data_IF_483878044668
#
_entry.id   IF_483878044668
#
_cell.length_a   1.000
_cell.length_b   1.000
_cell.length_c   1.000
_cell.angle_alpha   90.00
_cell.angle_beta   90.00
_cell.angle_gamma   90.00
#
_symmetry.space_group_name_H-M   'P 1'
#
loop_
_entity.id
_entity.type
_entity.pdbx_description
1 polymer ?
#
# COMPACT_ATOMS: atom_id res chain seq x y z
N UNK A 1 8.51 -2.84 9.84
CA UNK A 1 8.98 -1.38 9.46
C UNK A 1 7.56 -0.32 9.08
N UNK A 2 8.15 0.32 9.52
CA UNK A 2 6.81 1.80 9.56
C UNK A 2 6.59 3.12 8.96
N UNK A 3 6.16 4.14 8.25
CA UNK A 3 6.08 5.31 8.01
C UNK A 3 5.14 5.87 7.46
N UNK A 4 5.00 6.86 8.17
CA UNK A 4 3.58 7.47 8.04
C UNK A 4 3.84 9.10 7.54
N UNK A 5 2.39 9.72 6.97
CA UNK A 5 2.72 11.01 6.90
C UNK A 5 1.07 11.45 7.31
N UNK A 6 0.68 13.29 7.35
CA UNK A 6 -0.19 13.62 7.71
C UNK A 6 -0.42 14.15 6.37
N UNK A 7 -1.72 14.27 5.62
CA UNK A 7 -2.29 14.56 4.47
C UNK A 7 -3.56 15.19 4.45
N UNK A 8 -3.67 16.53 3.92
CA UNK A 8 -4.72 17.30 3.85
C UNK A 8 -5.93 16.66 3.06
N UNK A 9 -6.32 16.04 3.53
CA UNK A 9 -7.42 15.33 3.30
C UNK A 9 -8.43 14.68 4.06
N UNK A 10 -9.86 14.10 4.30
CA UNK A 10 -10.97 14.12 5.22
C UNK A 10 -10.29 12.36 5.14
N UNK A 11 -10.86 11.53 6.18
CA UNK A 11 -10.54 10.27 6.63
C UNK A 11 -10.67 9.12 5.12
N UNK A 12 -11.97 9.25 4.73
CA UNK A 12 -12.39 8.70 3.49
C UNK A 12 -12.03 8.95 2.16
N UNK A 13 -11.67 9.84 1.89
CA UNK A 13 -10.60 10.66 0.77
C UNK A 13 -9.39 9.96 0.92
N UNK A 14 -8.79 10.12 1.85
CA UNK A 14 -7.31 9.38 2.40
C UNK A 14 -7.29 8.05 2.27
N UNK A 15 -8.19 7.38 2.75
CA UNK A 15 -8.74 6.08 2.88
C UNK A 15 -8.72 5.61 1.44
N UNK A 16 -9.46 6.10 0.39
CA UNK A 16 -9.96 5.71 -0.86
C UNK A 16 -8.78 6.07 -2.06
N UNK A 17 -7.86 7.38 -1.75
CA UNK A 17 -6.89 7.56 -2.31
C UNK A 17 -5.73 6.12 -2.79
N UNK A 18 -5.17 5.78 -1.34
CA UNK A 18 -4.70 4.37 -1.43
C UNK A 18 -5.15 3.13 -1.76
N UNK A 19 -6.78 3.02 -2.15
CA UNK A 19 -6.83 1.76 -2.71
C UNK A 19 -7.15 2.19 -4.26
N UNK A 20 -6.96 2.98 -4.99
CA UNK A 20 -6.82 3.93 -6.67
C UNK A 20 -6.23 2.33 -6.86
N UNK A 21 -6.32 1.79 -8.07
CA UNK A 21 -6.07 1.17 -9.07
C UNK A 21 -5.92 1.85 -10.80
N UNK A 22 -4.99 0.77 -11.17
CA UNK A 22 -4.62 1.36 -12.50
C UNK A 22 -4.27 2.52 -12.96
N UNK A 23 -3.98 3.30 -14.27
CA UNK A 23 -3.34 4.17 -14.01
C UNK A 23 -2.99 5.77 -12.98
N UNK A 24 -4.46 5.56 -12.37
CA UNK A 24 -4.83 6.29 -11.45
C UNK A 24 -3.93 6.42 -9.96
N UNK A 25 -3.59 4.70 -9.67
CA UNK A 25 -2.50 4.27 -8.86
C UNK A 25 -1.14 4.47 -9.29
N UNK A 26 -0.77 4.96 -10.69
CA UNK A 26 0.97 4.75 -11.12
C UNK A 26 0.46 5.96 -10.93
N UNK A 27 -0.05 6.91 -10.76
CA UNK A 27 0.23 8.69 -10.41
C UNK A 27 1.59 8.92 -9.41
N UNK A 28 0.64 8.46 -8.57
CA UNK A 28 1.13 8.46 -7.12
C UNK A 28 2.64 7.42 -6.30
N UNK A 29 2.18 6.32 -7.18
CA UNK A 29 2.63 4.79 -6.70
C UNK A 29 3.90 4.87 -7.26
N UNK A 30 4.93 5.74 -6.70
CA UNK A 30 6.61 4.78 -7.19
C UNK A 30 6.90 3.48 -7.00
N UNK A 31 6.00 2.35 -6.03
CA UNK A 31 6.24 0.97 -5.75
C UNK A 31 5.84 0.63 -6.90
N UNK A 32 4.87 0.29 -7.99
CA UNK A 32 4.73 -0.45 -8.45
C UNK A 32 4.61 0.19 -10.15
N UNK A 33 4.56 -0.68 -10.88
CA UNK A 33 4.13 -0.87 -12.22
C UNK A 33 3.15 -0.93 -12.85
N UNK A 34 2.93 -1.99 -12.39
CA UNK A 34 1.16 -2.48 -12.47
C UNK A 34 0.62 -3.12 -11.55
N UNK A 35 -0.51 -2.82 -11.28
CA UNK A 35 -1.65 -3.39 -10.15
C UNK A 35 -2.77 -3.65 -10.59
N UNK A 36 -3.63 -5.11 -10.83
CA UNK A 36 -4.96 -5.20 -10.94
C UNK A 36 -5.50 -6.68 -9.96
N UNK A 37 -7.09 -6.60 -10.00
CA UNK A 37 -7.42 -7.43 -9.16
C UNK A 37 -7.61 -8.32 -9.73
N UNK A 38 -8.03 -10.03 -9.41
CA UNK A 38 -7.70 -11.19 -9.99
C UNK A 38 -9.08 -11.96 -9.40
N UNK A 39 -9.04 -12.94 -10.60
CA UNK A 39 -10.34 -13.49 -10.58
C UNK A 39 -12.03 -12.02 -11.04
N UNK A 40 -11.73 -11.72 -11.68
CA UNK A 40 -12.85 -10.68 -12.33
C UNK A 40 -13.14 -10.12 -11.62
N UNK A 41 -12.80 -9.76 -10.45
CA UNK A 41 -13.37 -8.88 -9.07
C UNK A 41 -12.96 -7.09 -9.45
N UNK A 42 -13.65 -6.06 -9.41
CA UNK A 42 -13.44 -4.71 -9.79
C UNK A 42 -13.38 -3.96 -8.44
N UNK A 43 -13.75 -4.07 -7.62
CA UNK A 43 -13.62 -3.56 -6.26
C UNK A 43 -12.39 -4.48 -5.13
N UNK A 44 -11.89 -3.40 -4.21
CA UNK A 44 -11.58 -4.13 -3.10
C UNK A 44 -12.42 -4.80 -2.22
N UNK A 45 -12.23 -5.81 -1.74
CA UNK A 45 -13.08 -6.24 0.22
C UNK A 45 -11.87 -7.48 0.37
N UNK A 46 -12.38 -7.45 1.33
CA UNK A 46 -11.23 -9.08 2.48
C UNK A 46 -11.47 -10.34 1.27
N UNK A 47 -10.61 -11.09 1.24
CA UNK A 47 -10.73 -11.89 0.68
C UNK A 47 -10.06 -11.58 -0.97
N UNK A 48 -10.00 -10.73 -1.51
CA UNK A 48 -10.05 -10.50 -2.90
C UNK A 48 -8.29 -10.76 -3.23
N UNK A 49 -8.30 -11.12 -4.31
CA UNK A 49 -6.68 -10.67 -4.64
C UNK A 49 -5.89 -10.16 -6.04
N UNK A 50 -5.11 -9.64 -5.30
CA UNK A 50 -3.97 -8.60 -6.15
C UNK A 50 -2.98 -8.94 -7.12
N UNK A 51 -2.46 -8.84 -8.39
CA UNK A 51 -1.42 -8.78 -8.93
C UNK A 51 -0.60 -7.87 -8.78
N UNK A 52 0.64 -7.76 -8.15
CA UNK A 52 1.15 -6.53 -8.12
C UNK A 52 2.34 -6.71 -9.04
N UNK A 53 3.02 -5.61 -9.97
CA UNK A 53 4.16 -6.05 -10.61
C UNK A 53 5.07 -4.62 -9.99
N UNK A 54 6.30 -5.11 -9.08
CA UNK A 54 7.39 -3.98 -8.37
C UNK A 54 7.74 -3.28 -9.87
N UNK A 55 8.43 -2.02 -9.93
CA UNK A 55 8.75 -1.53 -10.74
C UNK A 55 10.20 -1.96 -11.14
N UNK A 56 10.64 -3.25 -10.39
CA UNK A 56 11.89 -3.93 -10.55
C UNK A 56 11.49 -5.03 -11.13
N UNK A 57 10.22 -5.33 -11.61
CA UNK A 57 9.74 -6.72 -12.27
C UNK A 57 9.62 -7.49 -11.52
N UNK A 58 9.78 -7.52 -9.96
CA UNK A 58 9.14 -8.58 -9.20
C UNK A 58 7.37 -8.60 -9.06
N UNK A 59 7.31 -10.04 -9.23
CA UNK A 59 5.48 -10.31 -9.45
C UNK A 59 4.82 -10.47 -7.86
N UNK A 60 4.08 -10.00 -7.84
CA UNK A 60 3.34 -10.62 -6.06
C UNK A 60 1.75 -10.74 -6.42
N UNK A 61 1.43 -11.91 -6.00
CA UNK A 61 -0.18 -11.86 -5.67
C UNK A 61 -0.46 -11.57 -3.89
N UNK A 62 -1.64 -10.71 -3.88
CA UNK A 62 -1.72 -10.18 -2.30
C UNK A 62 -2.83 -10.84 -2.05
N UNK A 63 -3.61 -11.00 -0.83
CA UNK A 63 -5.03 -11.16 -0.61
C UNK A 63 -4.99 -10.02 0.34
N UNK A 64 -6.26 -9.56 0.32
CA UNK A 64 -6.32 -8.71 1.57
C UNK A 64 -7.27 -9.55 3.06
N UNK A 65 -6.64 -9.56 3.71
CA UNK A 65 -6.70 -10.22 5.13
C UNK A 65 -7.60 -9.20 6.13
N UNK A 66 -7.70 -7.90 5.83
CA UNK A 66 -8.56 -6.68 6.30
C UNK A 66 -9.12 -5.68 5.35
N UNK A 67 -10.17 -4.97 5.32
CA UNK A 67 -11.25 -4.07 4.73
C UNK A 67 -11.62 -3.26 5.19
N UNK A 68 -11.62 -1.71 6.41
CA UNK A 68 -12.49 -1.87 6.80
C UNK A 68 -12.52 -0.37 6.51
N UNK A 69 -13.62 -0.01 5.65
CA UNK A 69 -13.40 1.54 5.57
C UNK A 69 -14.17 2.03 6.34
N UNK A 70 -13.44 3.45 6.71
CA UNK A 70 -12.18 4.32 6.15
C UNK A 70 -10.99 3.79 7.09
N UNK A 71 -10.81 3.46 7.51
CA UNK A 71 -9.81 3.68 9.01
C UNK A 71 -8.44 2.32 8.75
N UNK A 72 -8.52 0.87 7.76
CA UNK A 72 -7.26 -0.08 7.96
C UNK A 72 -7.68 -1.01 6.51
N UNK A 73 -7.05 -0.92 6.29
CA UNK A 73 -6.35 -2.26 4.70
C UNK A 73 -5.18 -3.27 5.12
N UNK A 74 -5.65 -4.68 5.49
CA UNK A 74 -4.41 -5.04 5.34
C UNK A 74 -4.41 -6.43 4.80
N UNK A 75 -3.09 -6.27 3.92
CA UNK A 75 -2.78 -7.57 2.62
C UNK A 75 -1.58 -8.84 3.56
N UNK A 76 -1.72 -9.58 2.68
CA UNK A 76 -0.74 -10.64 2.79
C UNK A 76 -0.29 -11.16 1.46
N UNK A 77 0.85 -11.53 1.36
CA UNK A 77 1.57 -12.31 0.08
C UNK A 77 1.18 -14.24 0.33
N UNK A 78 0.27 -14.48 -0.78
CA UNK A 78 0.43 -15.54 -1.31
C UNK A 78 1.28 -15.70 -2.14
N UNK A 79 1.61 -15.27 -3.16
CA UNK A 79 2.66 -16.03 -4.09
C UNK A 79 3.76 -14.58 -4.34
N UNK A 80 5.08 -15.12 -4.67
CA UNK A 80 5.36 -13.66 -5.00
C UNK A 80 7.39 -13.93 -4.91
N UNK A 81 8.23 -13.21 -4.76
CA UNK A 81 9.54 -13.33 -4.88
C UNK A 81 10.26 -14.85 -3.93
N UNK A 82 10.51 -15.62 -4.29
CA UNK A 82 11.26 -16.78 -3.50
C UNK A 82 11.75 -16.43 -2.12
N UNK A 83 12.98 -15.43 -2.39
CA UNK A 83 13.18 -14.90 -0.80
C UNK A 83 12.75 -14.83 0.01
N UNK A 84 11.27 -14.19 -0.12
CA UNK A 84 10.68 -13.90 1.02
C UNK A 84 9.19 -15.36 1.33
N UNK A 85 9.78 -15.48 2.48
CA UNK A 85 8.54 -16.59 3.22
C UNK A 85 7.56 -16.13 3.90
N UNK A 86 7.43 -14.80 4.41
CA UNK A 86 6.20 -14.09 4.89
C UNK A 86 6.44 -12.20 4.23
N UNK A 87 5.47 -12.38 3.74
CA UNK A 87 5.21 -10.47 3.45
C UNK A 87 4.03 -9.98 3.51
N UNK A 88 3.93 -9.05 4.59
CA UNK A 88 2.38 -8.83 5.04
C UNK A 88 2.78 -6.51 4.97
N UNK A 89 1.30 -6.42 4.47
CA UNK A 89 1.62 -4.57 5.07
C UNK A 89 -0.08 -4.32 4.78
N UNK A 90 -0.29 -3.22 5.25
CA UNK A 90 -1.65 -2.49 5.41
C UNK A 90 -1.20 -0.77 5.59
N UNK A 91 -2.43 -0.07 5.06
CA UNK A 91 -2.86 1.11 5.67
C UNK A 91 -3.58 1.32 6.90
N UNK A 92 -3.14 2.22 7.93
CA UNK A 92 -4.55 2.50 8.76
C UNK A 92 -4.33 3.88 8.69
N UNK A 93 -5.29 4.75 9.11
CA UNK A 93 -5.79 6.03 8.68
C UNK A 93 -6.68 6.48 10.25
N UNK A 94 -6.05 7.22 10.46
CA UNK A 94 -6.69 8.18 11.86
C UNK A 94 -6.81 9.75 11.33
N UNK A 95 -7.67 10.96 12.09
CA UNK A 95 -7.87 11.85 12.14
C UNK A 95 -7.09 12.26 12.74
N UNK A 96 -6.42 13.73 12.38
CA UNK A 96 -5.55 14.44 13.35
C UNK A 96 -6.35 15.22 14.11
N UNK A 97 -6.24 15.07 15.42
CA UNK A 97 -6.91 15.61 16.80
C UNK A 97 -6.96 17.58 16.05
N UNK A 98 -8.16 17.74 16.19
CA UNK A 98 -8.26 19.35 15.95
C UNK A 98 -8.49 19.99 14.85
N UNK A 99 -8.04 18.89 13.72
CA UNK A 99 -8.30 18.82 11.54
C UNK A 99 -9.12 18.16 11.79
N UNK A 100 -10.27 18.34 11.42
CA UNK A 100 -10.83 17.49 10.49
C UNK A 100 -10.56 16.85 8.99
N UNK A 101 -10.03 18.12 9.21
CA UNK A 101 -9.56 18.11 6.88
C UNK A 101 -8.47 17.59 7.06
N UNK A 102 -7.71 16.88 8.17
CA UNK A 102 -6.22 15.96 7.87
C UNK A 102 -6.19 14.31 8.29
N UNK A 103 -5.53 13.77 7.76
CA UNK A 103 -5.79 12.39 8.10
C UNK A 103 -3.98 12.01 8.05
N UNK A 104 -3.83 11.30 9.60
CA UNK A 104 -2.43 10.46 9.41
C UNK A 104 -2.79 9.29 8.78
N UNK A 105 -1.81 8.98 7.70
CA UNK A 105 -1.71 7.77 6.95
C UNK A 105 -0.62 7.09 7.55
N UNK A 106 -0.62 5.48 8.06
CA UNK A 106 0.63 4.93 8.33
C UNK A 106 0.14 3.77 7.68
N UNK A 107 1.89 3.42 7.05
CA UNK A 107 2.13 2.32 5.67
C UNK A 107 3.26 1.17 6.75
N UNK A 108 2.48 -0.09 7.20
CA UNK A 108 3.02 -0.79 7.97
C UNK A 108 3.86 -1.71 6.77
N UNK A 109 5.24 -2.51 6.82
CA UNK A 109 5.10 -3.56 6.49
C UNK A 109 5.92 -4.73 7.48
N UNK A 110 5.54 -6.13 7.47
CA UNK A 110 6.03 -7.25 8.11
C UNK A 110 7.04 -8.48 7.15
N UNK A 111 7.73 -8.59 6.77
CA UNK A 111 8.46 -9.69 6.14
C UNK A 111 9.55 -10.91 6.91
N UNK A 112 9.54 -11.54 6.26
CA UNK A 112 10.44 -12.70 6.64
C UNK A 112 11.46 -13.40 5.53
N UNK A 113 13.06 -13.73 5.58
CA UNK A 113 13.74 -13.92 4.60
C UNK A 113 13.24 -15.88 4.57
N UNK A 114 14.23 -16.54 3.48
CA UNK A 114 14.49 -17.48 2.93
C UNK A 114 15.78 -17.55 2.26
N UNK A 115 16.70 -18.54 2.65
CA UNK A 115 16.63 -19.56 3.87
C UNK A 115 16.96 -18.90 5.19
N UNK A 116 16.45 -19.32 6.20
CA UNK A 116 16.76 -19.32 7.64
C UNK A 116 17.73 -18.91 8.12
N UNK A 117 18.72 -19.63 7.63
CA UNK A 117 20.37 -19.50 7.66
C UNK A 117 21.15 -18.05 7.59
N UNK A 118 20.45 -17.71 6.50
CA UNK A 118 21.11 -16.56 5.79
C UNK A 118 19.67 -15.67 6.42
N UNK A 119 18.94 -15.66 6.71
CA UNK A 119 17.52 -14.60 6.96
C UNK A 119 17.97 -13.41 8.13
N UNK A 120 19.25 -13.43 9.20
CA UNK A 120 19.63 -11.96 9.62
C UNK A 120 19.89 -11.42 8.61
N UNK A 121 21.08 -11.92 7.83
CA UNK A 121 21.58 -10.57 6.89
C UNK A 121 20.86 -10.13 6.12
N UNK A 122 20.23 -11.46 5.25
CA UNK A 122 19.38 -10.75 4.04
C UNK A 122 17.40 -9.99 4.69
N UNK A 123 17.57 -9.99 5.50
CA UNK A 123 16.85 -9.20 6.51
C UNK A 123 17.27 -7.77 7.03
N UNK A 124 18.32 -7.64 7.35
CA UNK A 124 18.80 -6.16 7.30
C UNK A 124 18.92 -5.91 6.32
N UNK A 125 19.62 -6.40 5.35
CA UNK A 125 19.84 -5.40 4.20
C UNK A 125 18.48 -5.30 3.61
N UNK A 126 17.49 -6.33 3.39
CA UNK A 126 16.00 -6.21 3.13
C UNK A 126 15.25 -5.15 3.92
N UNK A 127 15.16 -4.76 4.97
CA UNK A 127 14.74 -4.02 5.89
C UNK A 127 15.22 -2.27 5.42
N UNK A 128 16.28 -2.10 4.93
CA UNK A 128 17.20 -0.71 4.58
C UNK A 128 16.35 -0.68 2.91
N UNK A 129 16.21 -1.67 1.78
CA UNK A 129 15.70 -1.65 0.72
C UNK A 129 14.31 -1.12 0.95
N UNK A 130 13.67 -2.10 1.80
CA UNK A 130 12.38 -1.71 2.30
C UNK A 130 11.98 -0.74 2.52
N UNK A 131 12.17 -0.17 3.35
CA UNK A 131 12.12 1.32 3.87
C UNK A 131 12.05 2.36 3.17
N UNK A 132 13.72 2.39 2.37
CA UNK A 132 13.54 3.55 1.23
C UNK A 132 12.23 3.15 0.42
N UNK A 133 11.83 2.08 -0.30
CA UNK A 133 11.05 1.73 -0.68
C UNK A 133 9.46 2.44 -0.31
N UNK A 134 9.54 2.13 1.07
CA UNK A 134 8.44 2.97 2.27
C UNK A 134 8.29 4.36 2.20
N UNK A 135 9.16 4.64 2.00
CA UNK A 135 9.29 6.57 1.93
C UNK A 135 9.06 7.18 1.01
N UNK A 136 9.48 6.53 0.00
CA UNK A 136 9.33 6.91 -1.37
C UNK A 136 7.59 6.84 -1.59
N UNK A 137 7.12 5.69 -1.22
CA UNK A 137 5.90 5.21 -1.33
C UNK A 137 5.08 6.54 -0.72
N UNK A 138 5.14 6.78 0.52
CA UNK A 138 4.49 7.62 1.48
C UNK A 138 5.06 9.02 1.16
N UNK A 139 5.85 9.78 0.14
CA UNK A 139 6.00 10.85 -0.72
C UNK A 139 5.28 11.21 -1.62
N UNK A 140 5.27 9.52 -2.34
CA UNK A 140 4.00 9.45 -3.33
C UNK A 140 2.72 9.41 -2.78
N UNK A 141 2.34 9.15 -2.26
CA UNK A 141 0.74 8.92 -1.71
C UNK A 141 0.33 10.78 -0.83
N UNK A 142 1.44 11.39 -0.21
CA UNK A 142 1.35 13.15 0.24
C UNK A 142 0.51 13.35 -1.04
N UNK A 143 1.61 13.45 -2.45
CA UNK A 143 1.68 14.04 -3.50
C UNK A 143 0.43 13.52 -3.97
N UNK A 144 -0.22 12.52 -4.31
CA UNK A 144 -1.81 11.67 -4.75
C UNK A 144 -2.71 12.56 -4.10
N UNK A 145 -2.74 12.43 -2.83
CA UNK A 145 -3.76 13.21 -1.84
C UNK A 145 -3.69 14.49 -2.06
N UNK A 146 -2.42 15.72 -2.90
CA UNK A 146 -2.94 16.97 -3.22
C UNK A 146 -3.02 16.68 -4.60
N UNK A 147 -3.14 15.96 -5.56
CA UNK A 147 -3.04 15.83 -7.35
C UNK A 147 -4.54 15.42 -7.66
N UNK A 148 -5.30 16.60 -7.92
CA UNK A 148 -6.43 16.96 -8.94
C UNK A 148 -7.63 16.37 -9.24
N UNK A 149 -6.45 15.49 -10.50
CA UNK A 149 -6.98 14.25 -10.90
C UNK A 149 -7.24 13.18 -9.99
N UNK A 150 -6.07 12.85 -8.84
CA UNK A 150 -6.37 11.75 -8.17
C UNK A 150 -7.68 11.92 -6.90
N UNK A 151 -7.85 13.77 -6.44
CA UNK A 151 -8.79 13.42 -5.96
C UNK A 151 -10.42 13.53 -7.00
N UNK A 152 -10.45 13.66 -8.06
CA UNK A 152 -11.49 13.89 -9.03
C UNK A 152 -12.03 12.57 -9.12
N UNK A 153 -10.77 11.12 -9.52
CA UNK A 153 -11.33 9.77 -9.82
C UNK A 153 -11.75 9.44 -8.38
N UNK A 154 -11.19 9.39 -7.11
CA UNK A 154 -11.96 9.17 -6.01
C UNK A 154 -13.20 9.80 -5.66
N UNK A 155 -13.58 10.95 -6.31
CA UNK A 155 -14.60 11.17 -5.86
C UNK A 155 -15.91 11.07 -6.73
N UNK A 156 -15.53 10.26 -7.98
CA UNK A 156 -16.61 9.95 -9.24
C UNK A 156 -16.46 8.03 -8.64
N UNK A 157 -16.10 8.30 -8.10
CA UNK A 157 -16.47 6.29 -7.82
C UNK A 157 -17.16 5.95 -6.36
N UNK A 158 -17.96 7.44 -5.67
CA UNK A 158 -18.44 7.22 -4.19
C UNK A 158 -19.67 7.44 -4.84
#
# INVERSE_FOLDING_TARGET
MESSVVVPVSLGTAFDVSQTTGDIRLRWDPFIRRQHFLDGVTAPAKGVRTLTVHRLGFRMISEYVSYQHPTNVGMKMVAGPWFFSRLGGGWRFSPVEGHPDQTLAVWRYNFSCRPRWLAPIAERIGALILQRDIDRRIAGYRRGCADPVVLEAVRSQQ
#
